data_IF_296216156723
#
_entry.id   IF_296216156723
#
_cell.length_a   1.000
_cell.length_b   1.000
_cell.length_c   1.000
_cell.angle_alpha   90.00
_cell.angle_beta   90.00
_cell.angle_gamma   90.00
#
_symmetry.space_group_name_H-M   'P 1'
#
loop_
_entity.id
_entity.type
_entity.pdbx_description
1 polymer ?
#
# COMPACT_ATOMS: atom_id res chain seq x y z
N UNK A 1 7.26 42.77 38.57
CA UNK A 1 7.00 42.10 39.62
C UNK A 1 5.48 42.35 40.81
N UNK A 2 5.66 43.55 41.21
CA UNK A 2 4.81 43.84 42.05
C UNK A 2 3.44 43.93 41.48
N UNK A 3 2.93 44.48 39.98
CA UNK A 3 1.47 44.67 39.40
C UNK A 3 1.17 42.95 39.30
N UNK A 4 1.71 42.45 38.70
CA UNK A 4 1.55 40.90 38.25
C UNK A 4 0.93 40.44 39.24
N UNK A 5 1.69 40.04 40.60
CA UNK A 5 1.10 39.94 42.48
C UNK A 5 0.02 40.12 42.72
N UNK A 6 -0.25 41.62 42.70
CA UNK A 6 -1.46 42.48 42.69
C UNK A 6 -2.72 41.81 41.99
N UNK A 7 -2.42 42.08 40.56
CA UNK A 7 -3.21 41.46 39.61
C UNK A 7 -4.06 39.87 40.26
N UNK A 8 -2.79 39.02 40.68
CA UNK A 8 -2.96 37.46 40.74
C UNK A 8 -3.71 37.48 42.47
N UNK A 9 -3.55 38.58 43.05
CA UNK A 9 -4.54 38.33 44.61
C UNK A 9 -5.46 39.12 44.58
N UNK A 10 -5.86 39.65 42.87
CA UNK A 10 -7.61 40.29 43.42
C UNK A 10 -8.38 38.93 42.55
N UNK A 11 -7.99 38.22 41.95
CA UNK A 11 -8.37 37.00 41.48
C UNK A 11 -8.80 36.08 42.06
N UNK A 12 -8.12 36.11 43.55
CA UNK A 12 -7.93 34.81 44.35
C UNK A 12 -8.91 35.41 45.85
N UNK A 13 -9.45 36.66 45.55
CA UNK A 13 -10.44 37.01 46.47
C UNK A 13 -11.76 36.10 46.68
N UNK A 14 -12.67 35.84 47.62
CA UNK A 14 -13.61 35.05 48.00
C UNK A 14 -14.90 35.61 47.58
N UNK A 15 -14.70 37.04 46.81
CA UNK A 15 -16.32 37.13 45.76
C UNK A 15 -15.75 37.15 44.51
N UNK A 16 -14.49 36.75 44.06
CA UNK A 16 -14.34 36.49 42.28
C UNK A 16 -13.83 35.00 41.97
N UNK A 17 -14.25 34.25 43.06
CA UNK A 17 -13.90 33.01 42.79
C UNK A 17 -14.30 32.64 41.16
N UNK A 18 -15.72 32.81 41.49
CA UNK A 18 -16.55 32.52 39.70
C UNK A 18 -15.73 33.35 38.95
N UNK A 19 -15.51 34.59 38.72
CA UNK A 19 -14.76 34.91 37.75
C UNK A 19 -12.97 34.17 37.61
N UNK A 20 -12.31 33.76 38.86
CA UNK A 20 -11.14 32.57 38.36
C UNK A 20 -11.23 31.36 37.87
N UNK A 21 -12.44 30.77 38.30
CA UNK A 21 -12.97 29.33 37.59
C UNK A 21 -13.63 29.69 36.30
N UNK A 22 -14.36 31.18 35.97
CA UNK A 22 -14.18 30.97 34.64
C UNK A 22 -12.95 31.48 33.35
N UNK A 23 -11.52 31.84 33.98
CA UNK A 23 -10.21 31.85 33.36
C UNK A 23 -10.04 30.73 33.31
N UNK A 24 -9.80 29.80 34.35
CA UNK A 24 -9.36 28.63 33.77
C UNK A 24 -10.02 27.55 32.94
N UNK A 25 -11.61 28.00 32.70
CA UNK A 25 -12.43 27.23 31.87
C UNK A 25 -12.22 27.58 30.45
N UNK A 26 -11.66 28.58 30.69
CA UNK A 26 -11.45 29.23 29.00
C UNK A 26 -10.07 28.57 28.68
N UNK A 27 -8.92 29.06 29.73
CA UNK A 27 -7.77 28.55 29.44
C UNK A 27 -7.40 26.80 29.38
N UNK A 28 -8.64 26.39 30.14
CA UNK A 28 -8.86 24.30 29.83
C UNK A 28 -8.99 24.21 28.68
N UNK A 29 -10.34 25.26 28.02
CA UNK A 29 -10.75 24.58 26.58
C UNK A 29 -10.00 25.13 25.84
N UNK A 30 -9.29 26.38 25.50
CA UNK A 30 -8.34 26.93 24.61
C UNK A 30 -6.94 26.34 24.54
N UNK A 31 -6.96 25.15 25.72
CA UNK A 31 -5.81 24.07 26.02
C UNK A 31 -5.86 22.63 25.15
N UNK A 32 -7.33 22.23 25.39
CA UNK A 32 -7.93 21.21 24.40
C UNK A 32 -7.87 21.49 22.83
N UNK A 33 -8.51 22.52 22.62
CA UNK A 33 -8.40 23.37 21.26
C UNK A 33 -6.65 23.39 20.60
N UNK A 34 -5.98 23.67 20.99
CA UNK A 34 -5.04 23.68 20.79
C UNK A 34 -4.19 22.08 20.14
N UNK A 35 -4.54 21.51 21.79
CA UNK A 35 -4.06 19.85 21.42
C UNK A 35 -4.59 19.10 20.19
N UNK A 36 -5.97 19.80 20.04
CA UNK A 36 -6.41 18.71 18.72
C UNK A 36 -6.14 19.38 17.53
N UNK A 37 -5.44 20.43 17.18
CA UNK A 37 -4.80 21.42 16.35
C UNK A 37 -3.50 20.57 15.94
N UNK A 38 -2.67 20.41 16.88
CA UNK A 38 -1.46 20.10 17.06
C UNK A 38 -1.62 18.69 17.05
N UNK A 39 -2.65 18.02 16.85
CA UNK A 39 -3.14 16.25 16.54
C UNK A 39 -3.29 16.05 15.16
N UNK A 40 -3.94 17.03 14.71
CA UNK A 40 -4.63 17.47 13.23
C UNK A 40 -3.22 17.66 12.25
N UNK A 41 -2.53 18.41 12.59
CA UNK A 41 -1.14 18.72 11.99
C UNK A 41 -0.24 17.44 12.19
N UNK A 42 0.02 16.72 13.34
CA UNK A 42 0.75 15.48 13.19
C UNK A 42 0.10 14.48 12.50
N UNK A 43 -1.26 14.45 12.59
CA UNK A 43 -2.26 13.18 11.29
C UNK A 43 -1.60 13.45 10.01
N UNK A 44 -2.01 14.77 9.76
CA UNK A 44 -1.64 15.46 8.35
C UNK A 44 -0.49 15.32 7.94
N UNK A 45 0.47 15.37 8.32
CA UNK A 45 2.25 15.78 8.38
C UNK A 45 2.92 13.73 7.95
N UNK A 46 2.20 12.93 9.00
CA UNK A 46 2.45 11.44 8.87
C UNK A 46 1.66 10.86 7.33
N UNK A 47 0.27 11.68 7.12
CA UNK A 47 -0.62 11.11 5.99
C UNK A 47 0.67 11.62 4.57
N UNK A 48 1.20 13.06 4.96
CA UNK A 48 2.02 13.04 3.55
C UNK A 48 3.51 12.23 3.73
N UNK A 49 4.05 11.96 4.61
CA UNK A 49 5.16 11.51 4.55
C UNK A 49 4.68 9.71 4.42
N UNK A 50 3.37 8.77 4.34
CA UNK A 50 3.14 7.84 4.26
C UNK A 50 2.93 7.68 2.70
N UNK A 51 2.50 8.94 1.81
CA UNK A 51 2.03 8.83 0.91
C UNK A 51 3.58 9.28 0.02
N UNK A 52 4.32 9.81 0.29
CA UNK A 52 5.53 9.40 -0.33
C UNK A 52 6.41 8.39 -0.53
N UNK A 53 6.41 7.95 0.72
CA UNK A 53 6.89 6.45 0.56
C UNK A 53 6.06 5.29 -0.12
N UNK A 54 4.91 5.39 -0.48
CA UNK A 54 4.23 4.83 -1.22
C UNK A 54 4.54 5.32 -3.05
N UNK A 55 5.08 6.66 -2.87
CA UNK A 55 5.69 7.16 -4.22
C UNK A 55 6.96 6.80 -4.62
N UNK A 56 7.88 6.66 -3.89
CA UNK A 56 8.94 6.34 -3.65
C UNK A 56 9.29 4.73 -4.63
N UNK A 57 8.01 3.60 -3.97
CA UNK A 57 7.66 2.35 -4.09
C UNK A 57 7.45 1.89 -5.51
N UNK A 58 6.34 3.01 -5.92
CA UNK A 58 5.94 3.08 -6.96
C UNK A 58 6.28 3.54 -8.07
N UNK A 59 7.77 4.51 -8.30
CA UNK A 59 8.54 4.48 -8.89
C UNK A 59 9.94 3.09 -9.02
N UNK A 60 10.19 2.47 -8.04
CA UNK A 60 10.60 1.72 -7.72
C UNK A 60 10.26 1.18 -8.64
N UNK A 61 8.52 0.22 -8.81
CA UNK A 61 7.91 -0.34 -10.15
C UNK A 61 8.19 -0.10 -11.16
N UNK A 62 7.80 1.42 -11.28
CA UNK A 62 8.00 2.16 -12.53
C UNK A 62 9.51 1.81 -13.27
N UNK A 63 10.17 1.91 -12.81
CA UNK A 63 11.82 2.00 -13.18
C UNK A 63 12.56 0.65 -13.45
N UNK A 64 12.35 -0.40 -12.51
CA UNK A 64 12.84 -1.91 -12.28
C UNK A 64 11.60 -3.06 -12.40
N UNK A 65 10.87 -2.96 -12.36
CA UNK A 65 9.66 -3.62 -12.65
C UNK A 65 8.98 -3.97 -13.99
N UNK A 66 8.22 -2.87 -14.20
CA UNK A 66 7.03 -2.51 -15.22
C UNK A 66 7.27 -3.16 -16.53
N UNK A 67 8.59 -2.97 -16.99
CA UNK A 67 9.00 -3.38 -18.21
C UNK A 67 9.40 -4.64 -18.55
N UNK A 68 10.02 -5.21 -17.34
CA UNK A 68 10.34 -6.83 -17.52
C UNK A 68 9.64 -7.68 -17.25
N UNK A 69 8.14 -7.13 -16.35
CA UNK A 69 7.02 -8.04 -16.09
C UNK A 69 6.05 -8.22 -17.55
N UNK A 70 6.28 -6.48 -18.32
CA UNK A 70 5.80 -6.73 -19.63
C UNK A 70 5.84 -7.66 -20.71
N UNK A 71 7.50 -7.40 -20.71
CA UNK A 71 8.76 -8.27 -21.56
C UNK A 71 8.09 -10.18 -21.12
N UNK A 72 7.97 -10.69 -19.38
CA UNK A 72 7.51 -11.41 -19.48
C UNK A 72 6.12 -12.26 -20.11
N UNK A 73 5.03 -11.49 -19.79
CA UNK A 73 3.66 -11.77 -19.79
C UNK A 73 3.41 -11.61 -22.05
N UNK A 74 4.56 -11.00 -22.38
CA UNK A 74 4.36 -10.96 -24.00
C UNK A 74 4.71 -12.41 -23.82
N UNK A 75 5.64 -12.72 -23.54
CA UNK A 75 6.67 -14.09 -23.66
C UNK A 75 6.16 -15.44 -23.61
N UNK A 76 5.33 -14.90 -22.50
CA UNK A 76 4.09 -16.52 -22.07
C UNK A 76 2.83 -16.31 -23.14
N UNK A 77 2.22 -15.32 -24.00
CA UNK A 77 0.95 -14.89 -24.47
C UNK A 77 1.81 -15.91 -26.06
N UNK A 78 2.71 -15.64 -26.51
CA UNK A 78 3.76 -15.82 -27.26
C UNK A 78 4.04 -17.12 -27.37
N UNK A 79 4.34 -17.96 -26.78
CA UNK A 79 5.00 -19.50 -26.57
C UNK A 79 3.42 -20.14 -26.49
N UNK A 80 2.10 -19.90 -26.14
CA UNK A 80 0.77 -20.47 -26.62
C UNK A 80 0.51 -20.24 -28.03
N UNK A 81 1.18 -19.58 -28.71
CA UNK A 81 0.78 -19.47 -29.99
C UNK A 81 1.17 -21.11 -31.09
N UNK A 82 -0.11 -21.25 -31.75
CA UNK A 82 0.10 -22.58 -32.39
C UNK A 82 1.45 -22.50 -33.21
N UNK A 83 1.64 -21.00 -33.88
CA UNK A 83 3.16 -21.12 -34.81
C UNK A 83 4.34 -21.30 -33.86
N UNK A 84 4.29 -20.64 -32.82
CA UNK A 84 5.92 -20.68 -32.38
C UNK A 84 6.12 -22.06 -32.11
N UNK A 85 7.44 -21.94 -32.76
CA UNK A 85 8.13 -22.99 -32.54
C UNK A 85 8.90 -23.72 -30.81
N UNK A 86 9.28 -24.51 -30.42
CA UNK A 86 9.77 -24.84 -29.09
C UNK A 86 10.95 -23.92 -29.20
N UNK A 87 11.98 -23.82 -30.14
CA UNK A 87 13.28 -22.89 -30.28
C UNK A 87 13.03 -21.69 -29.93
N UNK A 88 12.00 -20.97 -30.68
CA UNK A 88 11.61 -19.50 -30.54
C UNK A 88 10.82 -19.49 -29.56
N UNK A 89 10.12 -20.57 -28.27
CA UNK A 89 9.81 -20.36 -26.81
C UNK A 89 10.51 -20.04 -26.13
N UNK A 90 12.08 -21.43 -26.09
CA UNK A 90 12.87 -21.06 -25.53
C UNK A 90 14.02 -19.91 -25.42
N UNK A 91 14.47 -19.11 -26.45
CA UNK A 91 14.87 -17.89 -27.17
C UNK A 91 13.79 -16.90 -26.49
N UNK A 92 12.84 -17.21 -26.55
CA UNK A 92 11.98 -15.72 -25.97
C UNK A 92 12.15 -16.00 -24.10
N UNK A 93 11.73 -17.16 -23.86
CA UNK A 93 12.19 -16.94 -22.40
C UNK A 93 13.73 -17.21 -21.71
N UNK A 94 14.42 -17.25 -22.32
CA UNK A 94 15.72 -17.38 -21.72
C UNK A 94 16.34 -15.49 -22.04
N UNK A 95 15.65 -14.88 -23.04
CA UNK A 95 16.04 -13.37 -23.10
C UNK A 95 15.15 -12.57 -21.84
N UNK A 96 13.62 -13.22 -20.80
CA UNK A 96 13.02 -12.29 -20.57
C UNK A 96 13.28 -13.11 -18.87
N UNK A 97 14.04 -14.33 -18.52
CA UNK A 97 14.64 -14.94 -17.25
C UNK A 97 13.99 -14.88 -16.72
N UNK A 98 12.62 -15.61 -16.54
CA UNK A 98 10.82 -15.62 -16.15
C UNK A 98 11.53 -15.85 -14.41
N UNK A 99 12.34 -16.97 -13.88
CA UNK A 99 12.75 -16.98 -12.70
C UNK A 99 13.06 -15.77 -11.73
N UNK A 100 14.37 -15.10 -12.59
CA UNK A 100 14.53 -14.38 -11.94
C UNK A 100 13.79 -12.66 -11.80
N UNK A 101 12.72 -12.70 -12.81
CA UNK A 101 11.63 -11.68 -12.74
C UNK A 101 10.51 -11.85 -11.28
N UNK A 102 10.21 -12.59 -11.91
CA UNK A 102 9.10 -12.88 -10.93
C UNK A 102 9.26 -13.28 -9.73
N UNK A 103 10.37 -13.94 -9.09
CA UNK A 103 11.54 -13.73 -7.71
C UNK A 103 11.74 -12.69 -7.63
N UNK A 104 12.26 -11.60 -8.43
CA UNK A 104 12.44 -9.73 -7.67
C UNK A 104 10.86 -9.35 -7.47
N UNK A 105 9.66 -9.57 -8.31
CA UNK A 105 8.43 -8.96 -8.56
C UNK A 105 7.48 -9.45 -7.50
N UNK A 106 7.87 -10.67 -6.98
CA UNK A 106 6.91 -10.99 -5.92
C UNK A 106 7.47 -10.55 -4.51
N UNK A 107 8.84 -10.45 -4.06
CA UNK A 107 9.56 -9.79 -3.40
C UNK A 107 9.33 -8.42 -3.09
N UNK A 108 9.22 -7.75 -3.95
CA UNK A 108 8.81 -6.30 -4.36
C UNK A 108 7.82 -5.98 -4.05
N UNK A 109 6.21 -6.93 -4.29
CA UNK A 109 4.89 -7.23 -4.08
C UNK A 109 4.75 -7.16 -2.55
N UNK A 110 5.64 -8.48 -1.66
CA UNK A 110 5.70 -8.35 -0.07
C UNK A 110 6.06 -7.65 0.29
N UNK A 111 7.04 -6.45 -0.23
CA UNK A 111 7.70 -5.46 0.72
C UNK A 111 6.22 -4.22 0.37
N UNK A 112 6.40 -3.94 -0.73
CA UNK A 112 4.83 -3.29 -0.38
C UNK A 112 3.58 -3.33 0.66
N UNK A 113 2.95 -5.11 0.38
CA UNK A 113 2.45 -5.55 1.36
C UNK A 113 2.91 -4.81 2.99
N UNK A 114 3.63 -5.34 3.24
CA UNK A 114 4.55 -5.05 4.82
C UNK A 114 4.51 -3.68 5.14
N UNK A 115 5.44 -2.49 3.84
CA UNK A 115 4.80 -1.07 4.12
C UNK A 115 3.66 -0.79 4.65
N UNK A 116 2.53 -1.39 4.10
CA UNK A 116 1.40 -1.28 4.25
C UNK A 116 0.65 -1.42 5.36
N UNK A 117 0.86 -2.51 6.00
CA UNK A 117 0.91 -3.35 7.41
C UNK A 117 1.39 -2.92 8.40
N UNK A 118 2.42 -2.48 7.83
CA UNK A 118 3.16 -1.25 9.70
C UNK A 118 2.84 0.15 9.50
N UNK A 119 1.61 0.71 8.16
CA UNK A 119 1.18 1.60 8.50
C UNK A 119 2.32 3.24 8.31
N UNK A 120 3.37 2.47 7.22
CA UNK A 120 4.45 3.26 6.90
C UNK A 120 4.25 3.88 5.48
N UNK A 121 3.06 2.90 4.40
CA UNK A 121 2.60 3.36 3.44
C UNK A 121 1.11 3.44 3.97
N UNK A 122 0.37 4.21 3.07
CA UNK A 122 -0.79 4.34 2.80
C UNK A 122 -1.39 2.59 2.53
N UNK A 123 -2.24 2.20 3.72
CA UNK A 123 -2.44 0.82 3.55
C UNK A 123 -3.44 0.47 2.21
N UNK A 124 -4.59 1.26 2.30
CA UNK A 124 -5.96 1.58 1.32
C UNK A 124 -5.49 1.21 -0.12
N UNK A 125 -4.50 2.49 -0.26
CA UNK A 125 -3.87 2.35 -1.70
C UNK A 125 -2.65 1.51 -1.99
N UNK A 126 -2.11 1.13 -1.37
CA UNK A 126 -0.81 -0.61 -1.13
C UNK A 126 -1.62 -1.95 -1.40
N UNK A 127 -2.53 -1.95 -0.41
CA UNK A 127 -3.54 -2.94 -1.03
C UNK A 127 -4.34 -3.08 -1.97
N UNK A 128 -4.95 -1.87 -2.58
CA UNK A 128 -5.44 -1.83 -4.28
C UNK A 128 -4.19 -2.17 -5.40
N UNK A 129 -3.52 -1.65 -5.08
CA UNK A 129 -2.18 -1.63 -6.14
C UNK A 129 -1.68 -3.39 -5.83
N UNK A 130 -1.11 -3.80 -4.59
CA UNK A 130 -1.01 -5.06 -4.59
C UNK A 130 -1.83 -6.15 -5.33
N UNK A 131 -3.38 -5.94 -5.18
CA UNK A 131 -4.32 -6.83 -5.46
C UNK A 131 -4.68 -6.44 -6.66
N UNK A 132 -4.73 -5.74 -6.92
CA UNK A 132 -4.39 -5.58 -8.76
C UNK A 132 -3.30 -6.00 -9.74
N UNK A 133 -2.09 -5.78 -9.49
CA UNK A 133 -0.95 -6.73 -9.63
C UNK A 133 -0.77 -7.58 -9.77
N UNK A 134 -1.00 -8.62 -8.14
CA UNK A 134 -0.74 -10.09 -8.59
C UNK A 134 -1.91 -10.31 -9.09
N UNK A 135 -3.21 -10.33 -9.52
CA UNK A 135 -4.24 -11.08 -10.20
C UNK A 135 -3.86 -10.75 -11.30
N UNK A 136 -3.18 -9.83 -12.01
CA UNK A 136 -3.19 -9.81 -13.26
C UNK A 136 -1.89 -10.53 -13.39
N UNK A 137 -0.84 -10.64 -12.86
CA UNK A 137 0.53 -11.57 -13.03
C UNK A 137 -0.01 -12.95 -12.64
N UNK A 138 -0.80 -12.94 -11.68
CA UNK A 138 -1.57 -14.66 -11.92
C UNK A 138 -2.46 -15.16 -12.86
N UNK A 139 -3.11 -14.15 -13.65
CA UNK A 139 -3.96 -14.40 -14.92
C UNK A 139 -2.71 -14.99 -16.10
N UNK A 140 -1.91 -14.28 -16.40
CA UNK A 140 -0.66 -14.26 -17.52
C UNK A 140 -0.04 -15.95 -17.11
N UNK A 141 0.16 -16.20 -15.79
CA UNK A 141 0.82 -17.41 -15.63
C UNK A 141 0.20 -18.36 -15.86
N UNK A 142 -1.02 -18.41 -15.66
CA UNK A 142 -2.19 -19.34 -15.58
C UNK A 142 -2.46 -19.19 -17.13
N UNK A 143 -2.54 -18.66 -17.84
CA UNK A 143 -3.28 -18.47 -19.13
C UNK A 143 -3.31 -19.74 -20.41
N UNK A 144 -1.87 -20.32 -19.89
CA UNK A 144 -2.42 -21.45 -21.32
C UNK A 144 -2.24 -22.67 -20.28
N UNK A 145 -2.50 -23.02 -18.56
CA UNK A 145 -2.40 -23.60 -17.69
C UNK A 145 -2.74 -25.13 -18.61
N UNK A 146 -4.18 -24.47 -19.34
CA UNK A 146 -4.93 -26.26 -19.92
C UNK A 146 -4.49 -26.08 -20.89
N UNK A 147 -3.22 -26.34 -21.76
CA UNK A 147 -3.01 -26.19 -23.06
C UNK A 147 -1.71 -27.07 -22.99
N UNK A 148 -1.93 -28.61 -23.22
CA UNK A 148 -0.79 -29.60 -23.32
C UNK A 148 0.60 -29.46 -24.47
N UNK A 149 0.22 -28.48 -25.16
CA UNK A 149 1.16 -27.53 -25.87
C UNK A 149 2.26 -26.75 -25.31
N UNK A 150 1.39 -26.25 -24.13
CA UNK A 150 2.58 -25.54 -23.04
C UNK A 150 3.39 -25.86 -22.60
N UNK A 151 5.35 -25.97 -22.61
CA UNK A 151 5.65 -26.71 -22.67
C UNK A 151 5.80 -26.84 -21.02
N UNK A 152 5.82 -28.61 -20.34
CA UNK A 152 5.34 -28.82 -19.01
C UNK A 152 6.32 -28.24 -17.91
N UNK A 153 7.62 -28.56 -18.48
CA UNK A 153 8.83 -27.73 -17.84
C UNK A 153 8.31 -26.07 -17.19
N UNK A 154 7.98 -25.32 -18.25
CA UNK A 154 7.65 -23.61 -18.06
C UNK A 154 6.68 -23.34 -16.96
N UNK A 155 5.54 -24.22 -17.49
CA UNK A 155 4.72 -24.76 -15.95
C UNK A 155 4.95 -24.67 -14.83
N UNK A 156 5.51 -25.29 -14.58
CA UNK A 156 6.40 -25.86 -13.33
C UNK A 156 7.42 -25.48 -13.13
N UNK A 157 8.13 -24.14 -13.56
CA UNK A 157 8.93 -23.33 -13.18
C UNK A 157 7.82 -21.78 -12.55
N UNK A 158 7.05 -21.87 -13.25
CA UNK A 158 5.82 -20.62 -12.92
C UNK A 158 5.12 -20.91 -12.10
N UNK A 159 4.80 -22.10 -11.79
CA UNK A 159 3.88 -22.84 -10.70
C UNK A 159 4.26 -22.14 -9.41
N UNK A 160 6.06 -22.94 -9.16
CA UNK A 160 6.48 -21.95 -7.98
C UNK A 160 6.36 -20.93 -7.12
N UNK A 161 5.45 -19.70 -8.16
CA UNK A 161 5.52 -18.48 -7.73
C UNK A 161 3.55 -18.58 -7.33
N UNK A 162 3.03 -19.85 -7.59
CA UNK A 162 1.36 -19.51 -7.49
C UNK A 162 0.73 -19.19 -6.58
N UNK A 163 0.99 -20.19 -5.76
CA UNK A 163 0.82 -20.43 -4.25
C UNK A 163 1.14 -18.87 -3.32
N UNK A 164 1.99 -18.19 -3.97
CA UNK A 164 2.54 -16.74 -3.31
C UNK A 164 1.57 -15.77 -3.25
N UNK A 165 1.71 -15.65 -4.77
CA UNK A 165 0.25 -14.80 -5.88
C UNK A 165 -1.05 -15.15 -5.67
N UNK A 166 -1.93 -16.34 -5.37
CA UNK A 166 -2.53 -16.74 -4.75
C UNK A 166 -2.82 -15.95 -3.32
N UNK A 167 -2.07 -16.43 -2.13
CA UNK A 167 -1.86 -15.91 -0.76
C UNK A 167 -2.00 -14.42 -0.54
N UNK A 168 -1.36 -13.80 -1.59
CA UNK A 168 -1.24 -12.44 -1.72
C UNK A 168 -2.93 -11.62 -2.25
N UNK A 169 -2.50 -12.48 -3.41
CA UNK A 169 -4.26 -11.87 -3.73
C UNK A 169 -5.44 -12.01 -2.60
N UNK A 170 -5.74 -12.95 -1.93
CA UNK A 170 -6.88 -13.46 -1.10
C UNK A 170 -6.44 -12.13 0.46
N UNK A 171 -5.20 -12.07 0.73
CA UNK A 171 -5.36 -11.34 1.70
C UNK A 171 -5.40 -9.78 1.63
N UNK A 172 -4.56 -9.28 0.25
CA UNK A 172 -4.98 -7.49 0.18
C UNK A 172 -6.22 -7.70 -0.63
N UNK A 173 -6.83 -8.25 -1.27
CA UNK A 173 -7.86 -7.98 -2.37
C UNK A 173 -9.67 -8.48 -1.40
N UNK A 174 -9.39 -9.44 -0.26
CA UNK A 174 -10.05 -9.17 0.67
C UNK A 174 -10.57 -7.73 1.77
N UNK A 175 -9.06 -7.48 2.07
CA UNK A 175 -9.15 -6.09 2.92
C UNK A 175 -9.22 -4.66 1.83
N UNK A 176 -8.72 -4.98 0.87
CA UNK A 176 -9.57 -3.65 0.07
C UNK A 176 -10.91 -3.38 -0.09
N UNK A 177 -11.79 -4.92 -0.90
CA UNK A 177 -13.10 -5.44 -0.64
C UNK A 177 -13.87 -4.34 1.00
N UNK A 178 -13.25 -5.13 1.61
CA UNK A 178 -13.89 -4.87 2.78
C UNK A 178 -13.66 -3.15 3.12
N UNK A 179 -12.85 -2.68 3.20
CA UNK A 179 -12.60 -0.83 2.83
C UNK A 179 -13.43 -0.53 2.21
N UNK A 180 -13.33 -0.32 1.07
CA UNK A 180 -14.12 0.12 -0.53
C UNK A 180 -15.51 -0.22 0.51
N UNK A 181 -16.01 -1.35 1.18
CA UNK A 181 -17.55 -1.41 1.09
C UNK A 181 -17.65 -0.78 2.40
N UNK A 182 -16.73 -0.25 3.18
CA UNK A 182 -17.23 0.09 4.43
C UNK A 182 -17.24 2.02 4.07
N UNK A 183 -16.05 2.37 2.84
CA UNK A 183 -15.96 3.74 2.40
C UNK A 183 -17.64 4.63 2.00
N UNK A 184 -17.95 2.96 1.28
CA UNK A 184 -19.25 3.53 -0.07
C UNK A 184 -20.38 3.43 1.22
N UNK A 185 -20.86 2.78 2.41
CA UNK A 185 -21.60 3.00 3.21
C UNK A 185 -21.47 4.05 4.06
N UNK A 186 -20.47 4.62 4.56
CA UNK A 186 -20.19 5.79 5.34
C UNK A 186 -20.78 7.19 4.37
N UNK A 187 -20.91 7.04 2.94
CA UNK A 187 -21.16 8.45 2.06
C UNK A 187 -22.47 8.58 2.24
N UNK A 188 -23.37 7.54 2.20
CA UNK A 188 -24.88 7.99 2.36
C UNK A 188 -25.95 7.59 3.66
#
# INVERSE_FOLDING_TARGET
MARLMRMLSHVFDKDHQHIATWIQTVVVVLGVIIANFQLAAVVEQNDLTRNTKLHDLLEEYRVNFAQPIFHLEGAIIRAGLPETSEQEMKDSFASVRPQQTLEKYVDFLTRMETCGEDRVCNRSQTSAFVCEKAKQTWRFLNYHQNDIRFAPWKSMEMMKYSQQLDDLIDRECNYFSAVWLRMSVDIF
#
